data_IF_142906593693
#
_entry.id   IF_142906593693
#
_cell.length_a   1.000
_cell.length_b   1.000
_cell.length_c   1.000
_cell.angle_alpha   90.00
_cell.angle_beta   90.00
_cell.angle_gamma   90.00
#
_symmetry.space_group_name_H-M   'P 1'
#
loop_
_entity.id
_entity.type
_entity.pdbx_description
1 polymer ?
#
# COMPACT_ATOMS: atom_id res chain seq x y z
N UNK A 1 -18.54 -9.01 -5.45
CA UNK A 1 -17.61 -8.58 -4.00
C UNK A 1 -17.63 -9.72 -3.68
N UNK A 2 -17.68 -11.01 -3.71
CA UNK A 2 -17.52 -12.11 -3.07
C UNK A 2 -16.26 -12.72 -2.75
N UNK A 3 -15.29 -12.63 -4.37
CA UNK A 3 -13.68 -12.84 -3.97
C UNK A 3 -12.80 -11.80 -2.97
N UNK A 4 -13.03 -10.91 -2.65
CA UNK A 4 -12.28 -10.22 -1.44
C UNK A 4 -12.65 -10.66 -0.26
N UNK A 5 -14.34 -11.25 0.15
CA UNK A 5 -14.04 -11.57 0.70
C UNK A 5 -13.91 -12.95 1.48
N UNK A 6 -13.99 -13.94 0.63
CA UNK A 6 -13.38 -15.23 -0.05
C UNK A 6 -11.77 -15.22 0.45
N UNK A 7 -11.30 -14.40 0.13
CA UNK A 7 -9.81 -14.02 0.36
C UNK A 7 -9.12 -13.43 1.54
N UNK A 8 -10.41 -12.47 2.10
CA UNK A 8 -10.04 -12.26 3.69
C UNK A 8 -10.09 -13.12 4.68
N UNK A 9 -11.25 -14.21 4.11
CA UNK A 9 -11.19 -15.37 5.26
C UNK A 9 -10.51 -16.18 4.84
N UNK A 10 -10.04 -16.19 4.01
CA UNK A 10 -8.51 -17.55 3.50
C UNK A 10 -7.54 -16.98 4.11
N UNK A 11 -7.07 -14.97 4.01
CA UNK A 11 -5.93 -14.90 4.81
C UNK A 11 -6.25 -14.77 6.32
N UNK A 12 -7.36 -14.50 6.75
CA UNK A 12 -7.76 -14.90 8.74
C UNK A 12 -7.67 -16.52 9.27
N UNK A 13 -7.89 -17.34 8.29
CA UNK A 13 -7.58 -18.93 8.36
C UNK A 13 -6.39 -19.57 8.13
N UNK A 14 -5.29 -18.74 7.41
CA UNK A 14 -4.56 -19.43 6.62
C UNK A 14 -3.37 -18.91 7.14
N UNK A 15 -3.54 -17.79 7.84
CA UNK A 15 -2.09 -16.91 8.83
C UNK A 15 -1.90 -17.95 9.47
N UNK A 16 -0.37 -17.63 9.48
CA UNK A 16 0.23 -18.71 10.36
C UNK A 16 0.74 -17.84 11.72
N UNK A 17 0.80 -16.62 11.43
CA UNK A 17 0.30 -16.07 13.07
C UNK A 17 -0.17 -14.29 12.75
N UNK A 18 -0.23 -14.24 14.07
CA UNK A 18 -1.17 -12.55 14.29
C UNK A 18 0.01 -11.80 13.62
N UNK A 19 1.21 -11.60 13.36
CA UNK A 19 1.65 -10.56 13.33
C UNK A 19 2.49 -11.00 11.49
N UNK A 20 1.76 -11.99 11.03
CA UNK A 20 2.14 -12.30 9.50
C UNK A 20 1.22 -11.08 8.63
N UNK A 21 1.63 -10.24 7.78
CA UNK A 21 1.59 -9.05 6.80
C UNK A 21 0.47 -9.59 5.70
N UNK A 22 -0.63 -9.02 5.40
CA UNK A 22 -1.70 -9.97 4.32
C UNK A 22 -0.40 -9.67 3.26
N UNK A 23 0.64 -9.10 3.16
CA UNK A 23 0.91 -9.14 2.06
C UNK A 23 2.02 -10.20 2.04
N UNK A 24 2.95 -10.43 3.31
CA UNK A 24 3.88 -11.63 3.46
C UNK A 24 2.90 -12.73 2.95
N UNK A 25 1.79 -13.60 3.65
CA UNK A 25 0.86 -14.09 3.75
C UNK A 25 0.30 -14.29 1.96
N UNK A 26 -0.04 -12.93 0.88
CA UNK A 26 -0.18 -13.30 -0.30
C UNK A 26 0.77 -13.54 -1.18
N UNK A 27 2.08 -13.26 -0.99
CA UNK A 27 3.14 -13.54 -1.52
C UNK A 27 3.60 -15.00 -1.32
N UNK A 28 4.01 -15.55 -0.03
CA UNK A 28 4.48 -16.35 0.28
C UNK A 28 3.44 -17.79 0.12
N UNK A 29 2.48 -18.02 0.07
CA UNK A 29 1.21 -18.76 0.35
C UNK A 29 0.68 -18.63 -0.87
N UNK A 30 -0.16 -17.91 -1.31
CA UNK A 30 -1.70 -17.20 -2.20
C UNK A 30 -0.69 -17.67 -3.63
N UNK A 31 0.53 -16.81 -3.63
CA UNK A 31 1.06 -16.52 -5.30
C UNK A 31 1.77 -18.01 -5.49
N UNK A 32 1.68 -18.98 -6.09
CA UNK A 32 2.95 -19.59 -6.90
C UNK A 32 3.90 -18.93 -7.50
N UNK A 33 4.62 -20.27 -7.93
CA UNK A 33 6.06 -19.32 -8.39
C UNK A 33 6.01 -18.16 -9.62
N UNK A 34 5.12 -18.60 -10.58
CA UNK A 34 4.79 -18.09 -11.88
C UNK A 34 3.69 -16.63 -11.14
N UNK A 35 2.89 -16.92 -10.67
CA UNK A 35 2.30 -15.56 -10.07
C UNK A 35 3.21 -14.79 -8.95
N UNK A 36 4.31 -14.82 -8.40
CA UNK A 36 5.57 -14.50 -7.76
C UNK A 36 6.41 -13.51 -9.40
N UNK A 37 6.38 -14.14 -10.06
CA UNK A 37 7.26 -13.62 -11.11
C UNK A 37 6.42 -12.25 -12.01
N UNK A 38 5.03 -12.25 -12.06
CA UNK A 38 4.48 -11.91 -12.26
C UNK A 38 4.35 -10.52 -11.86
N UNK A 39 4.03 -10.73 -10.36
CA UNK A 39 3.72 -9.67 -9.37
C UNK A 39 4.86 -8.74 -9.40
N UNK A 40 6.52 -9.17 -9.45
CA UNK A 40 7.33 -8.77 -9.45
C UNK A 40 7.33 -8.06 -10.45
N UNK A 41 6.94 -8.41 -11.69
CA UNK A 41 7.54 -7.41 -13.19
C UNK A 41 6.50 -6.60 -13.13
N UNK A 42 5.12 -6.62 -12.49
CA UNK A 42 4.20 -5.89 -12.02
C UNK A 42 4.77 -4.98 -10.68
N UNK A 43 5.31 -4.64 -10.15
CA UNK A 43 5.94 -4.03 -9.53
C UNK A 43 6.65 -2.88 -10.37
N UNK A 44 8.04 -4.00 -10.86
CA UNK A 44 8.52 -3.02 -11.94
C UNK A 44 8.13 -2.29 -12.59
N UNK A 45 6.68 -2.85 -13.31
CA UNK A 45 6.37 -1.72 -14.31
C UNK A 45 5.92 -0.23 -13.15
N UNK A 46 5.42 -0.70 -12.28
CA UNK A 46 5.20 0.64 -11.63
C UNK A 46 6.04 1.67 -11.14
N UNK A 47 7.47 0.69 -11.01
CA UNK A 47 8.58 1.38 -10.93
C UNK A 47 9.03 2.31 -11.94
N UNK A 48 8.87 1.86 -13.22
CA UNK A 48 9.66 2.31 -14.86
C UNK A 48 8.07 3.31 -14.52
N UNK A 49 6.96 3.40 -14.34
CA UNK A 49 6.47 4.57 -14.39
C UNK A 49 6.45 5.90 -13.70
N UNK A 50 7.04 5.42 -12.21
CA UNK A 50 6.81 6.67 -11.13
C UNK A 50 8.60 7.21 -11.69
N UNK A 51 9.63 6.09 -12.31
CA UNK A 51 10.63 6.94 -12.83
C UNK A 51 10.45 7.49 -14.10
N UNK A 52 9.85 6.92 -15.30
CA UNK A 52 9.37 7.69 -16.49
C UNK A 52 8.80 9.40 -16.05
N UNK A 53 7.70 9.06 -14.85
CA UNK A 53 7.01 11.04 -14.50
C UNK A 53 7.55 10.64 -13.15
N UNK A 54 8.97 11.89 -12.91
CA UNK A 54 9.47 11.80 -11.62
C UNK A 54 8.67 13.35 -10.90
N UNK A 55 8.01 13.73 -11.83
CA UNK A 55 7.02 14.74 -11.39
C UNK A 55 5.67 14.21 -10.59
N UNK A 56 5.26 13.17 -10.92
CA UNK A 56 4.25 12.54 -10.28
C UNK A 56 4.89 12.20 -8.65
N UNK A 57 5.73 11.93 -8.50
CA UNK A 57 6.62 11.47 -6.86
C UNK A 57 6.91 12.48 -6.12
N UNK A 58 6.96 14.22 -6.73
CA UNK A 58 7.40 14.92 -6.53
C UNK A 58 6.23 15.49 -5.87
N UNK A 59 5.19 15.74 -6.97
CA UNK A 59 3.74 16.00 -6.71
C UNK A 59 3.12 15.95 -5.25
N UNK A 60 3.40 14.23 -5.44
CA UNK A 60 2.55 13.47 -4.53
C UNK A 60 3.45 13.96 -3.05
N UNK A 61 4.75 14.19 -2.79
CA UNK A 61 5.50 14.74 -2.09
C UNK A 61 5.36 15.94 -1.54
N UNK A 62 4.40 16.83 -2.23
CA UNK A 62 4.16 17.80 -2.03
C UNK A 62 2.53 18.05 -1.56
N UNK A 63 2.12 17.34 -1.92
CA UNK A 63 0.92 17.06 -1.53
C UNK A 63 0.93 16.43 0.06
N UNK A 64 1.79 15.96 0.50
CA UNK A 64 1.96 15.03 1.77
C UNK A 64 2.24 16.19 2.56
N UNK A 65 3.25 17.09 1.83
CA UNK A 65 3.76 18.25 2.98
C UNK A 65 2.64 19.29 3.08
N UNK A 66 1.92 19.52 2.38
CA UNK A 66 0.63 20.59 2.06
C UNK A 66 -0.80 19.89 3.15
N UNK A 67 -0.83 18.44 3.14
CA UNK A 67 -1.50 18.38 4.52
C UNK A 67 -0.84 18.16 5.75
N UNK A 68 -0.05 17.47 5.91
CA UNK A 68 0.60 18.16 7.08
C UNK A 68 0.97 19.64 7.56
N UNK A 69 0.95 20.18 6.62
CA UNK A 69 0.43 21.70 7.18
C UNK A 69 -0.29 22.06 7.59
N UNK A 70 -1.49 21.71 6.69
CA UNK A 70 -3.11 21.59 6.97
C UNK A 70 -3.32 21.05 8.42
N UNK A 71 -3.17 19.73 8.85
CA UNK A 71 -3.07 19.17 9.98
C UNK A 71 -2.46 20.25 11.46
N UNK A 72 -1.37 20.84 11.09
CA UNK A 72 -0.57 21.13 11.86
C UNK A 72 -1.55 22.80 12.19
N UNK A 73 -2.09 23.44 10.98
CA UNK A 73 -2.88 25.02 11.59
C UNK A 73 -3.86 24.29 12.16
N UNK A 74 -4.69 23.34 11.46
CA UNK A 74 -6.58 22.72 12.47
C UNK A 74 -5.69 22.26 13.60
N UNK A 75 -4.35 21.80 14.24
CA UNK A 75 -4.40 21.63 15.94
C UNK A 75 -4.07 22.65 16.78
N UNK A 76 -2.84 23.86 15.62
CA UNK A 76 -2.72 24.97 16.49
C UNK A 76 -3.92 25.56 16.45
N UNK A 77 -5.26 26.05 15.80
CA UNK A 77 -6.38 26.52 16.03
C UNK A 77 -7.14 26.04 17.27
N UNK A 78 -7.11 24.50 17.10
CA UNK A 78 -7.81 23.87 18.27
C UNK A 78 -7.05 24.46 19.67
N UNK A 79 -5.96 24.42 19.69
CA UNK A 79 -4.86 24.89 20.65
C UNK A 79 -5.32 26.11 21.55
N UNK A 80 -5.69 27.27 20.48
CA UNK A 80 -6.06 28.74 20.96
C UNK A 80 -7.33 28.56 21.02
N UNK A 81 -8.11 27.88 21.19
CA UNK A 81 -9.47 28.69 21.80
C UNK A 81 -9.76 27.63 23.10
#
# INVERSE_FOLDING_TARGET
>A
MKFFRDLKIDYLESRFSVHESFAEWFLKRKLGFWGKIIFAYLLWLVWLLLFSHPHYIIFFFYGILLLSLIIMLIEWWKYRK
#
